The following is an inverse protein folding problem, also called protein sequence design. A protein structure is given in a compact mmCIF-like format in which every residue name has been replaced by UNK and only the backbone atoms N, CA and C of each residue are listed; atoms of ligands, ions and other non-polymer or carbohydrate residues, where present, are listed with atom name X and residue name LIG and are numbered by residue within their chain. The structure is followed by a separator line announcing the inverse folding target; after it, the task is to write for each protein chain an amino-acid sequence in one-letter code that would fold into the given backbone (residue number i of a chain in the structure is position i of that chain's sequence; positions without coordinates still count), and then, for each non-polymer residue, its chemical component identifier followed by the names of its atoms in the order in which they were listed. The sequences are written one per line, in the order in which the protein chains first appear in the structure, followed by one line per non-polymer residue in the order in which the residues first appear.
data_IF_972580019276
#
_entry.id   IF_972580019276
#
_cell.length_a   1.000
_cell.length_b   1.000
_cell.length_c   1.000
_cell.angle_alpha   90.00
_cell.angle_beta   90.00
_cell.angle_gamma   90.00
#
_symmetry.space_group_name_H-M   'P 1'
#
loop_
_entity.id
_entity.type
_entity.pdbx_description
1 polymer ?
#
# COMPACT_ATOMS: atom_id res chain seq x y z
N UNK A 1 -36.32 -26.42 -13.46
CA UNK A 1 -35.16 -26.04 -13.00
C UNK A 1 -35.97 -26.17 -11.79
N UNK A 2 -35.65 -27.55 -10.86
CA UNK A 2 -36.02 -27.44 -9.92
C UNK A 2 -35.18 -26.24 -8.35
N UNK A 3 -36.26 -25.84 -7.78
CA UNK A 3 -35.59 -24.33 -6.86
C UNK A 3 -33.98 -25.15 -6.06
N UNK A 4 -34.05 -26.62 -5.57
CA UNK A 4 -32.89 -27.55 -5.15
C UNK A 4 -31.63 -26.97 -6.21
N UNK A 5 -31.74 -27.14 -7.37
CA UNK A 5 -30.69 -27.00 -8.37
C UNK A 5 -30.29 -25.47 -8.51
N UNK A 6 -30.82 -24.73 -8.45
CA UNK A 6 -30.54 -23.62 -8.43
C UNK A 6 -29.98 -22.72 -7.08
N UNK A 7 -30.47 -23.14 -6.53
CA UNK A 7 -29.62 -22.70 -4.80
C UNK A 7 -28.31 -23.44 -4.56
N UNK A 8 -27.87 -24.74 -5.16
CA UNK A 8 -27.03 -25.51 -5.11
C UNK A 8 -25.94 -24.61 -6.26
N UNK A 9 -26.45 -23.94 -6.82
CA UNK A 9 -25.69 -23.62 -8.47
C UNK A 9 -25.40 -22.26 -7.96
N UNK A 10 -26.03 -21.63 -7.24
CA UNK A 10 -26.06 -19.85 -6.79
C UNK A 10 -24.91 -20.26 -6.10
N UNK A 11 -24.88 -21.32 -4.62
CA UNK A 11 -24.16 -21.08 -3.95
C UNK A 11 -22.41 -21.89 -4.39
N UNK A 12 -22.49 -22.72 -5.29
CA UNK A 12 -20.93 -22.89 -6.02
C UNK A 12 -20.35 -21.43 -6.98
N UNK A 13 -21.33 -20.60 -7.46
CA UNK A 13 -20.76 -20.01 -8.32
C UNK A 13 -20.91 -18.46 -6.92
N UNK A 14 -20.39 -18.42 -6.15
CA UNK A 14 -20.50 -17.34 -5.18
C UNK A 14 -21.19 -16.17 -5.25
N UNK A 15 -22.82 -16.49 -6.08
CA UNK A 15 -23.73 -16.15 -6.09
C UNK A 15 -24.65 -15.66 -5.14
N UNK A 16 -25.91 -14.62 -4.87
CA UNK A 16 -26.51 -14.45 -3.84
C UNK A 16 -27.74 -15.63 -3.35
N UNK A 17 -27.72 -16.44 -2.41
CA UNK A 17 -28.57 -17.38 -2.12
C UNK A 17 -29.10 -17.04 -0.79
N UNK A 18 -30.19 -17.83 -0.59
CA UNK A 18 -30.78 -18.33 0.90
C UNK A 18 -30.60 -19.45 1.37
N UNK A 19 -29.66 -18.98 2.62
CA UNK A 19 -28.95 -20.59 3.56
C UNK A 19 -30.17 -21.12 3.77
N UNK A 20 -31.44 -20.45 4.12
CA UNK A 20 -32.74 -21.78 5.08
C UNK A 20 -33.30 -22.65 3.50
N UNK A 21 -32.89 -22.26 2.75
CA UNK A 21 -33.39 -22.81 1.30
C UNK A 21 -32.35 -23.84 1.24
N UNK A 22 -30.69 -23.52 1.41
CA UNK A 22 -29.94 -24.59 0.85
C UNK A 22 -29.53 -25.34 1.65
N UNK A 23 -29.79 -25.11 3.21
CA UNK A 23 -30.41 -26.09 3.81
C UNK A 23 -31.46 -27.35 4.06
N UNK A 24 -32.37 -26.52 3.29
CA UNK A 24 -33.58 -27.74 3.50
C UNK A 24 -33.14 -28.59 2.05
N UNK A 25 -32.46 -27.80 1.02
CA UNK A 25 -31.96 -28.50 -0.37
C UNK A 25 -30.95 -29.86 0.18
N UNK A 26 -29.91 -29.46 1.19
CA UNK A 26 -28.86 -30.93 1.44
C UNK A 26 -29.44 -31.77 2.32
N UNK A 27 -30.72 -31.29 2.79
CA UNK A 27 -31.28 -32.22 4.04
C UNK A 27 -31.90 -33.54 3.13
N UNK A 28 -32.23 -33.06 1.73
CA UNK A 28 -32.25 -34.67 1.38
C UNK A 28 -31.12 -34.98 0.46
N UNK A 29 -31.15 -36.30 0.50
CA UNK A 29 -29.88 -37.55 0.08
C UNK A 29 -29.86 -36.69 -1.72
N UNK A 30 -30.89 -36.49 -2.17
CA UNK A 30 -30.62 -35.97 -3.75
C UNK A 30 -29.98 -34.72 -3.93
N UNK A 31 -29.79 -33.79 -3.31
CA UNK A 31 -29.44 -32.57 -2.83
C UNK A 31 -27.79 -32.16 -2.55
N UNK A 32 -27.53 -33.62 -1.74
CA UNK A 32 -25.94 -34.14 -1.18
C UNK A 32 -25.52 -34.62 -2.35
N UNK A 33 -25.93 -35.74 -3.52
CA UNK A 33 -25.36 -36.26 -4.08
C UNK A 33 -25.12 -35.13 -5.34
N UNK A 34 -26.25 -34.89 -5.34
CA UNK A 34 -26.16 -33.49 -6.70
C UNK A 34 -24.73 -32.26 -6.18
N UNK A 35 -24.67 -31.68 -4.79
CA UNK A 35 -23.40 -31.08 -4.95
C UNK A 35 -22.12 -31.68 -4.74
N UNK A 36 -22.28 -33.04 -4.32
CA UNK A 36 -20.76 -33.99 -4.58
C UNK A 36 -20.68 -34.29 -6.61
N UNK A 37 -21.07 -33.92 -6.87
CA UNK A 37 -21.66 -34.07 -8.70
C UNK A 37 -20.76 -33.36 -9.22
N UNK A 38 -21.34 -32.13 -8.43
CA UNK A 38 -20.78 -30.70 -8.78
C UNK A 38 -19.65 -30.00 -8.87
N UNK A 39 -19.55 -30.50 -7.74
CA UNK A 39 -18.04 -30.56 -6.86
C UNK A 39 -16.52 -30.94 -8.06
N UNK A 40 -17.41 -32.26 -8.04
CA UNK A 40 -16.62 -33.78 -8.96
C UNK A 40 -16.17 -32.89 -10.38
N UNK A 41 -17.48 -32.80 -11.18
CA UNK A 41 -17.32 -31.84 -12.27
C UNK A 41 -16.25 -31.13 -12.25
N UNK A 42 -16.26 -29.98 -10.91
CA UNK A 42 -15.54 -28.41 -11.33
C UNK A 42 -14.08 -29.02 -10.98
N UNK A 43 -13.94 -29.99 -9.96
CA UNK A 43 -12.49 -30.69 -9.70
C UNK A 43 -11.67 -31.49 -11.29
N UNK A 44 -12.69 -31.65 -12.18
CA UNK A 44 -12.00 -32.45 -13.25
C UNK A 44 -11.93 -31.26 -14.38
N UNK A 45 -12.15 -30.35 -14.34
CA UNK A 45 -12.31 -29.06 -15.46
C UNK A 45 -11.51 -28.42 -15.09
N UNK A 46 -11.30 -28.25 -13.67
CA UNK A 46 -10.01 -27.42 -12.84
C UNK A 46 -8.38 -28.15 -13.54
N UNK A 47 -8.18 -29.42 -13.29
CA UNK A 47 -7.24 -30.10 -13.42
C UNK A 47 -6.89 -30.05 -14.91
N UNK A 48 -7.81 -30.15 -15.78
CA UNK A 48 -7.10 -29.69 -17.47
C UNK A 48 -5.95 -28.55 -17.74
N UNK A 49 -6.76 -27.85 -16.83
CA UNK A 49 -6.10 -26.17 -16.67
C UNK A 49 -5.25 -25.85 -15.95
N UNK A 50 -4.85 -26.68 -14.63
CA UNK A 50 -3.57 -27.11 -13.63
C UNK A 50 -2.20 -26.91 -14.44
N UNK A 51 -1.67 -27.10 -15.63
CA UNK A 51 -0.34 -26.96 -16.50
C UNK A 51 -0.32 -25.44 -16.69
N UNK A 52 -1.36 -24.79 -16.52
CA UNK A 52 -1.06 -23.36 -16.25
C UNK A 52 -0.79 -22.82 -14.66
N UNK A 53 0.09 -22.48 -14.59
CA UNK A 53 0.26 -22.22 -13.10
C UNK A 53 -0.27 -20.32 -12.76
N UNK A 54 -1.52 -20.84 -12.20
CA UNK A 54 -2.07 -19.16 -12.21
C UNK A 54 -2.48 -19.67 -10.73
N UNK A 55 -1.69 -19.24 -9.91
CA UNK A 55 -1.52 -19.00 -8.21
C UNK A 55 -2.68 -17.75 -8.10
N UNK A 56 -4.02 -18.64 -7.36
CA UNK A 56 -5.11 -18.12 -6.99
C UNK A 56 -4.99 -17.86 -5.89
N UNK A 57 -3.76 -16.53 -5.51
CA UNK A 57 -4.45 -15.61 -4.29
C UNK A 57 -5.43 -14.84 -4.42
N UNK A 58 -6.18 -15.24 -3.34
CA UNK A 58 -7.23 -14.29 -3.21
C UNK A 58 -7.14 -13.27 -2.68
N UNK A 59 -6.65 -12.26 -3.48
CA UNK A 59 -6.49 -11.31 -3.03
C UNK A 59 -6.99 -10.13 -2.85
N UNK A 60 -7.87 -9.96 -2.33
CA UNK A 60 -8.94 -9.15 -1.93
C UNK A 60 -8.97 -7.78 -2.98
N UNK A 61 -9.80 -7.89 -3.84
CA UNK A 61 -9.57 -6.15 -4.64
C UNK A 61 -9.55 -4.75 -3.59
N UNK A 62 -10.05 -4.99 -2.30
CA UNK A 62 -9.61 -3.57 -1.31
C UNK A 62 -8.19 -3.77 -1.18
N UNK A 63 -7.66 -5.28 -1.23
CA UNK A 63 -5.95 -4.79 -0.71
C UNK A 63 -5.64 -3.97 -1.94
N UNK A 64 -5.65 -4.53 -3.07
CA UNK A 64 -5.34 -3.90 -4.51
C UNK A 64 -5.19 -2.61 -4.38
N UNK A 65 -6.69 -2.02 -4.24
CA UNK A 65 -6.85 -0.59 -4.20
C UNK A 65 -6.12 0.31 -2.88
N UNK A 66 -5.79 -0.65 -1.59
CA UNK A 66 -4.97 0.02 -0.46
C UNK A 66 -3.36 0.05 -0.77
N UNK A 67 -3.09 -0.55 -1.52
CA UNK A 67 -1.75 -0.69 -2.44
C UNK A 67 -1.58 0.13 -3.14
N UNK A 68 -2.11 1.02 -4.29
CA UNK A 68 -2.30 1.29 -5.02
C UNK A 68 -2.60 3.28 -4.43
N UNK A 69 -3.14 3.05 -3.61
CA UNK A 69 -3.50 4.04 -2.68
C UNK A 69 -1.88 4.79 -1.95
N UNK A 70 -1.29 3.72 -1.34
CA UNK A 70 0.13 3.51 -0.62
C UNK A 70 1.02 4.41 -1.36
N UNK A 71 1.22 3.36 -2.73
CA UNK A 71 2.28 4.16 -3.99
C UNK A 71 1.57 5.44 -3.89
N UNK A 72 0.34 6.43 -4.52
CA UNK A 72 -0.05 7.20 -4.89
C UNK A 72 0.14 8.18 -3.99
N UNK A 73 0.52 7.72 -2.39
CA UNK A 73 0.81 8.83 -1.44
C UNK A 73 2.30 8.44 -1.11
N UNK A 74 3.05 7.71 -1.33
CA UNK A 74 4.29 7.86 -1.32
C UNK A 74 5.19 9.02 -2.89
N UNK A 75 4.44 8.68 -3.97
CA UNK A 75 4.52 9.42 -5.28
C UNK A 75 4.15 10.80 -4.87
N UNK A 76 3.65 11.39 -4.16
CA UNK A 76 2.84 12.83 -3.57
C UNK A 76 3.97 13.08 -2.96
N UNK A 77 3.78 12.61 -1.90
CA UNK A 77 5.30 12.74 -0.72
C UNK A 77 6.64 13.59 -1.17
N UNK A 78 7.04 12.26 -1.97
CA UNK A 78 8.17 12.32 -3.52
C UNK A 78 8.04 13.61 -4.49
N UNK A 79 7.13 13.84 -5.46
CA UNK A 79 7.01 14.91 -5.74
C UNK A 79 6.52 16.59 -5.04
N UNK A 80 5.73 16.37 -4.03
CA UNK A 80 5.39 17.77 -3.30
C UNK A 80 6.69 17.64 -2.41
N UNK A 81 7.41 16.90 -1.92
CA UNK A 81 8.86 17.62 -0.89
C UNK A 81 9.80 18.04 -2.11
N UNK A 82 9.69 17.71 -3.51
CA UNK A 82 10.99 17.99 -4.51
C UNK A 82 10.33 19.30 -4.86
N UNK A 83 9.16 19.68 -5.44
CA UNK A 83 8.56 21.08 -5.73
C UNK A 83 8.79 21.65 -4.32
N UNK A 84 8.59 21.09 -3.27
CA UNK A 84 8.94 22.31 -1.83
C UNK A 84 10.63 22.42 -1.46
N UNK A 85 11.11 21.35 -1.39
CA UNK A 85 12.82 21.76 -1.94
C UNK A 85 13.15 22.80 -2.74
N UNK A 86 12.98 22.61 -4.08
CA UNK A 86 13.23 23.43 -4.95
C UNK A 86 12.77 24.95 -5.08
N UNK A 87 11.35 25.43 -4.51
CA UNK A 87 10.99 26.22 -4.26
C UNK A 87 11.90 27.21 -3.00
N UNK A 88 12.72 26.63 -1.65
CA UNK A 88 13.06 26.80 -0.71
C UNK A 88 14.84 27.73 -1.32
N UNK A 89 15.13 26.56 -2.51
CA UNK A 89 16.39 27.51 -2.94
C UNK A 89 16.32 28.38 -3.96
N UNK A 90 14.80 28.90 -4.33
CA UNK A 90 14.65 29.88 -4.72
C UNK A 90 14.91 31.36 -3.57
N UNK A 91 14.72 30.92 -2.45
CA UNK A 91 14.29 31.88 -1.57
C UNK A 91 15.54 32.10 -0.36
N UNK A 92 16.37 30.71 -0.43
CA UNK A 92 17.97 30.60 0.31
C UNK A 92 18.70 31.40 -0.62
N UNK A 93 18.68 32.02 -1.53
CA UNK A 93 19.94 33.20 -1.89
C UNK A 93 19.20 34.59 -1.40
N UNK A 94 18.52 34.27 -0.30
CA UNK A 94 17.92 35.97 0.49
C UNK A 94 19.62 35.72 0.80
N UNK A 95 20.22 37.57 0.17
CA UNK A 95 20.64 38.34 0.60
C UNK A 95 22.23 38.19 1.27
N UNK A 96 23.51 37.96 1.11
CA UNK A 96 24.90 37.86 1.81
C UNK A 96 24.45 38.60 2.95
N UNK A 97 24.73 38.85 4.25
CA UNK A 97 25.04 39.90 5.19
C UNK A 97 25.64 40.87 4.71
N UNK A 98 25.66 41.74 5.07
CA UNK A 98 26.62 43.28 5.04
C UNK A 98 28.01 42.55 5.15
N UNK A 99 29.25 42.81 4.51
CA UNK A 99 30.37 42.72 5.00
C UNK A 99 30.35 43.31 6.28
N UNK A 100 31.08 42.61 7.20
CA UNK A 100 31.60 43.00 8.77
C UNK A 100 32.88 43.70 8.32
N UNK A 101 33.45 44.42 8.33
CA UNK A 101 34.26 45.91 8.63
C UNK A 101 35.28 45.03 9.82
N UNK A 102 36.12 44.52 9.34
CA UNK A 102 36.92 44.33 10.57
C UNK A 102 37.95 45.14 11.12
N UNK A 103 37.68 45.76 11.85
CA UNK A 103 38.47 46.91 12.33
C UNK A 103 39.69 46.58 13.11
N UNK A 104 40.83 46.22 13.06
CA UNK A 104 41.90 45.69 13.57
C UNK A 104 41.81 46.95 14.81
N UNK A 105 41.99 46.15 16.14
CA UNK A 105 42.28 47.07 17.20
C UNK A 105 43.37 47.35 17.38
N UNK A 106 43.99 48.47 17.60
CA UNK A 106 45.96 48.92 17.94
C UNK A 106 46.32 47.75 19.36
N UNK A 107 46.96 47.65 19.16
CA UNK A 107 48.06 46.45 20.15
C UNK A 107 48.26 47.32 21.40
N UNK A 108 47.38 48.05 22.28
CA UNK A 108 47.76 48.72 23.57
C UNK A 108 47.72 47.86 24.64
N UNK A 109 47.96 46.36 24.51
CA UNK A 109 48.58 45.49 25.41
C UNK A 109 49.98 45.27 25.41
N UNK A 110 50.51 45.65 23.77
CA UNK A 110 51.94 45.11 23.82
C UNK A 110 53.08 46.70 24.68
N UNK A 111 52.79 47.68 25.09
CA UNK A 111 53.07 49.02 25.39
C UNK A 111 53.23 49.08 27.48
N UNK A 112 53.82 47.42 27.66
CA UNK A 112 53.72 47.28 29.36
C UNK A 112 54.87 47.45 29.28
N UNK A 113 55.45 48.30 29.89
CA UNK A 113 56.65 48.71 30.18
C UNK A 113 57.65 47.50 31.33
N UNK A 114 58.75 47.01 30.11
CA UNK A 114 59.53 45.80 31.40
C UNK A 114 59.50 45.90 32.71
N UNK A 115 59.04 45.60 33.43
CA UNK A 115 59.71 46.04 35.02
C UNK A 115 60.21 45.31 35.15
N UNK A 116 61.76 45.94 35.50
CA UNK A 116 62.99 45.89 36.49
C UNK A 116 62.38 45.52 37.77
N UNK A 117 63.33 44.09 38.10
CA UNK A 117 63.29 43.30 39.05
C UNK A 117 64.56 42.83 39.16
N UNK A 118 64.85 43.30 40.64
CA UNK A 118 66.58 43.45 41.21
C UNK A 118 67.28 41.97 41.05
#
# INVERSE_FOLDING_TARGET
MSDTHVVISAFLDDEPFDSTVLVEALSEPAGRDLLIDLIALRHLTQTDGKDAHALNDHKSWRSSLRALAAVAAIFVALVGGYLAGAHRNSVAMSEAPPATRVVQAPAAWQDLPAGRMR
#
